data_IF_108022812535
#
_entry.id   IF_108022812535
#
_cell.length_a   1.000
_cell.length_b   1.000
_cell.length_c   1.000
_cell.angle_alpha   90.00
_cell.angle_beta   90.00
_cell.angle_gamma   90.00
#
_symmetry.space_group_name_H-M   'P 1'
#
loop_
_entity.id
_entity.type
_entity.pdbx_description
1 polymer ?
#
# COMPACT_ATOMS: atom_id res chain seq x y z
N UNK A 1 33.42 13.71 12.90
CA UNK A 1 33.77 12.18 12.95
C UNK A 1 35.18 12.18 12.40
N UNK A 2 36.07 11.70 12.82
CA UNK A 2 37.32 11.19 11.59
C UNK A 2 37.08 9.55 10.86
N UNK A 3 37.50 10.15 9.72
CA UNK A 3 37.47 9.14 8.96
C UNK A 3 37.56 7.95 9.25
N UNK A 4 37.03 6.63 9.00
CA UNK A 4 37.87 5.33 9.35
C UNK A 4 38.83 4.85 8.20
N UNK A 5 39.33 3.97 8.12
CA UNK A 5 40.40 3.96 7.44
C UNK A 5 40.84 2.67 7.38
N UNK A 6 42.20 2.46 5.99
CA UNK A 6 42.90 1.09 6.54
C UNK A 6 43.93 1.45 7.15
N UNK A 7 44.11 0.15 8.04
CA UNK A 7 45.30 0.22 9.03
C UNK A 7 44.61 0.28 10.42
N UNK A 8 43.57 0.78 10.33
CA UNK A 8 42.80 0.96 11.95
C UNK A 8 42.47 -0.37 12.59
N UNK A 9 42.05 0.02 13.70
CA UNK A 9 41.81 -1.16 14.63
C UNK A 9 40.94 -0.61 15.82
N UNK A 10 39.81 -1.43 15.82
CA UNK A 10 38.89 -1.56 17.39
C UNK A 10 37.36 -0.99 17.09
N UNK A 11 36.43 -1.23 17.78
CA UNK A 11 35.29 -1.18 18.18
C UNK A 11 34.80 -0.23 16.82
N UNK A 12 35.10 0.52 16.26
CA UNK A 12 34.82 1.69 15.31
C UNK A 12 34.79 0.59 14.02
N UNK A 13 35.62 -0.40 14.16
CA UNK A 13 35.94 -0.69 12.37
C UNK A 13 35.23 -2.00 12.91
N UNK A 14 34.77 -2.63 14.28
CA UNK A 14 33.67 -3.74 14.56
C UNK A 14 32.52 -3.42 13.95
N UNK A 15 31.86 -1.88 14.23
CA UNK A 15 30.95 -1.48 13.92
C UNK A 15 30.36 -1.25 12.48
N UNK A 16 31.70 -0.86 11.24
CA UNK A 16 31.47 -0.55 10.04
C UNK A 16 31.31 -2.57 9.46
N UNK A 17 32.22 -3.34 9.95
CA UNK A 17 32.33 -4.55 9.59
C UNK A 17 30.89 -5.32 9.81
N UNK A 18 30.45 -5.50 11.06
CA UNK A 18 29.46 -5.67 11.54
C UNK A 18 27.83 -5.33 10.54
N UNK A 19 28.20 -3.81 10.02
CA UNK A 19 27.03 -3.34 9.36
C UNK A 19 27.40 -3.83 7.48
N UNK A 20 28.45 -3.93 7.34
CA UNK A 20 28.86 -4.78 6.22
C UNK A 20 28.64 -5.76 5.53
N UNK A 21 28.75 -7.01 6.87
CA UNK A 21 28.52 -7.83 6.78
C UNK A 21 26.86 -8.26 6.80
N UNK A 22 26.30 -7.51 7.53
CA UNK A 22 24.42 -7.42 7.80
C UNK A 22 24.44 -7.21 6.24
N UNK A 23 24.52 -6.52 5.58
CA UNK A 23 24.27 -5.87 4.44
C UNK A 23 24.62 -6.92 2.81
N UNK A 24 25.57 -8.03 3.72
CA UNK A 24 26.05 -9.44 2.79
C UNK A 24 27.27 -9.22 1.96
N UNK A 25 28.13 -7.67 2.08
CA UNK A 25 29.43 -7.82 1.73
C UNK A 25 30.33 -8.82 2.35
N UNK A 26 31.21 -8.92 1.60
CA UNK A 26 31.79 -10.19 2.28
C UNK A 26 33.41 -9.44 3.14
N UNK A 27 33.82 -9.85 4.12
CA UNK A 27 34.93 -9.76 4.69
C UNK A 27 35.89 -10.61 5.18
N UNK A 28 37.28 -11.08 5.00
CA UNK A 28 37.61 -11.96 5.52
C UNK A 28 37.48 -12.33 7.15
N UNK A 29 37.44 -13.61 7.79
CA UNK A 29 36.87 -13.66 8.76
C UNK A 29 38.38 -13.30 10.10
N UNK A 30 39.59 -13.49 9.60
CA UNK A 30 40.59 -12.98 10.24
C UNK A 30 40.95 -11.31 10.13
N UNK A 31 40.25 -10.43 9.35
CA UNK A 31 40.39 -8.95 9.47
C UNK A 31 38.97 -8.54 10.68
N UNK A 32 37.82 -9.35 10.85
CA UNK A 32 37.19 -9.33 11.71
C UNK A 32 37.24 -9.69 13.12
N UNK A 33 37.70 -10.55 13.21
CA UNK A 33 38.60 -11.21 14.17
C UNK A 33 39.39 -10.46 15.66
N UNK A 34 40.33 -9.68 14.44
CA UNK A 34 41.61 -8.92 15.03
C UNK A 34 40.79 -7.14 15.08
N UNK A 35 39.12 -7.27 14.12
CA UNK A 35 38.55 -5.61 14.46
C UNK A 35 39.61 -5.01 13.69
N UNK A 36 40.34 -5.53 12.53
CA UNK A 36 41.41 -4.53 11.71
C UNK A 36 40.69 -3.91 10.01
N UNK A 37 40.89 -3.13 10.37
CA UNK A 37 40.18 -2.94 9.04
C UNK A 37 41.14 -2.79 7.65
N UNK A 38 41.37 -4.12 6.86
CA UNK A 38 42.48 -4.70 6.43
C UNK A 38 41.81 -4.56 4.98
N UNK A 39 42.42 -4.82 3.75
CA UNK A 39 41.99 -5.27 2.45
C UNK A 39 41.03 -5.38 2.02
N UNK A 40 40.27 -6.63 2.70
CA UNK A 40 38.92 -6.61 2.73
C UNK A 40 38.09 -5.85 2.74
N UNK A 41 38.11 -5.60 4.12
CA UNK A 41 37.10 -4.48 4.83
C UNK A 41 36.92 -2.51 3.46
N UNK A 42 38.63 -2.97 3.31
CA UNK A 42 38.70 -1.69 2.14
C UNK A 42 37.96 -2.27 1.20
N UNK A 43 38.33 -2.84 0.53
CA UNK A 43 37.38 -3.67 -0.60
C UNK A 43 35.73 -3.60 -0.35
N UNK A 44 34.96 -4.19 0.63
CA UNK A 44 33.71 -4.11 0.86
C UNK A 44 32.97 -2.50 1.09
N UNK A 45 34.29 -1.83 1.79
CA UNK A 45 33.34 -0.26 1.78
C UNK A 45 33.82 0.08 0.26
N UNK A 46 34.67 0.38 -0.66
CA UNK A 46 34.47 0.47 -1.81
C UNK A 46 33.36 -0.18 -2.68
N UNK A 47 33.18 -0.97 -2.49
CA UNK A 47 31.70 -1.51 -2.86
C UNK A 47 30.45 -1.29 -2.98
N UNK A 48 30.26 -1.10 -1.34
CA UNK A 48 29.00 -0.64 -0.73
C UNK A 48 29.04 1.16 -1.26
N UNK A 49 30.62 1.56 -1.42
CA UNK A 49 30.15 3.46 -1.96
C UNK A 49 29.41 3.08 -3.36
N UNK A 50 29.88 2.52 -4.11
CA UNK A 50 29.09 2.58 -5.53
C UNK A 50 27.83 2.11 -5.63
N UNK A 51 27.32 0.66 -5.01
CA UNK A 51 26.51 0.41 -4.92
C UNK A 51 25.20 1.35 -4.01
N UNK A 52 25.93 2.51 -2.89
CA UNK A 52 24.94 3.24 -2.68
C UNK A 52 25.11 4.85 -3.55
N UNK A 53 25.90 4.74 -4.60
CA UNK A 53 26.12 5.82 -5.30
C UNK A 53 26.61 7.01 -4.75
N UNK A 54 27.71 6.76 -4.12
CA UNK A 54 28.46 7.81 -3.17
C UNK A 54 30.08 8.21 -4.32
N UNK A 55 30.54 8.87 -3.65
CA UNK A 55 31.94 8.94 -4.41
C UNK A 55 32.75 8.18 -4.38
N UNK A 56 33.27 7.67 -5.42
CA UNK A 56 34.37 6.15 -5.17
C UNK A 56 35.62 6.60 -4.24
N UNK A 57 35.94 5.35 -3.56
CA UNK A 57 37.36 6.01 -1.93
C UNK A 57 36.30 4.93 -1.18
N UNK A 58 37.14 4.56 -0.44
CA UNK A 58 37.64 3.30 0.44
C UNK A 58 37.78 3.44 2.21
N UNK A 59 37.78 5.55 2.47
CA UNK A 59 37.24 6.07 3.44
C UNK A 59 35.75 5.70 4.07
N UNK A 60 35.87 5.49 5.34
CA UNK A 60 34.38 5.55 6.24
C UNK A 60 34.10 7.01 6.41
N UNK A 61 34.22 7.83 5.47
CA UNK A 61 33.51 9.40 6.02
C UNK A 61 32.03 9.55 6.74
N UNK A 62 31.54 10.54 6.80
CA UNK A 62 30.11 11.06 7.27
C UNK A 62 29.80 10.46 6.68
N UNK A 63 29.45 10.94 4.83
CA UNK A 63 28.40 10.50 4.20
C UNK A 63 28.39 9.21 3.98
N UNK A 64 29.61 8.39 3.78
CA UNK A 64 29.50 6.69 4.05
C UNK A 64 28.78 6.16 5.27
N UNK A 65 29.50 6.27 6.35
CA UNK A 65 28.99 6.01 7.18
C UNK A 65 27.64 6.21 7.66
N UNK A 66 26.87 7.17 7.16
CA UNK A 66 25.26 7.61 7.46
C UNK A 66 24.94 6.52 6.45
N UNK A 67 25.10 6.50 5.11
CA UNK A 67 24.63 5.66 4.15
C UNK A 67 24.42 4.52 5.16
N UNK A 68 25.76 3.89 5.29
CA UNK A 68 25.94 2.76 5.74
C UNK A 68 25.32 2.28 7.06
N UNK A 69 24.82 3.22 8.29
CA UNK A 69 23.60 3.09 8.82
C UNK A 69 22.32 2.91 8.57
N UNK A 70 22.51 3.97 7.30
CA UNK A 70 20.41 3.90 7.08
C UNK A 70 20.28 2.88 6.32
N UNK A 71 21.60 2.08 5.39
CA UNK A 71 21.17 0.82 4.64
C UNK A 71 20.72 -0.64 5.85
N UNK A 72 21.45 0.27 6.85
CA UNK A 72 21.59 -1.36 8.24
C UNK A 72 19.75 -1.31 8.75
N UNK A 73 19.19 -0.27 8.65
CA UNK A 73 18.35 -0.69 9.43
C UNK A 73 17.07 -1.22 8.73
N UNK A 74 16.39 -2.35 9.76
CA UNK A 74 15.15 -3.32 9.01
C UNK A 74 13.91 -2.58 9.46
N UNK A 75 12.94 -2.72 8.90
CA UNK A 75 11.40 -2.77 9.46
C UNK A 75 10.95 -3.25 10.92
N UNK A 76 10.67 -2.49 11.97
CA UNK A 76 10.68 -3.09 13.21
C UNK A 76 11.94 -2.62 14.48
N UNK A 77 13.28 -1.88 13.77
CA UNK A 77 13.98 -2.16 14.66
C UNK A 77 14.21 -1.11 15.70
N UNK A 78 13.13 0.04 15.20
CA UNK A 78 13.09 1.15 16.34
C UNK A 78 11.54 1.64 15.87
N UNK A 79 11.11 2.67 17.07
CA UNK A 79 9.50 2.86 17.18
C UNK A 79 9.84 4.53 15.86
N UNK A 80 9.26 4.45 14.74
CA UNK A 80 9.48 5.44 14.04
C UNK A 80 8.07 6.44 14.11
N UNK A 81 8.29 7.52 14.53
CA UNK A 81 7.25 8.81 14.20
C UNK A 81 8.05 9.79 13.68
N UNK A 82 7.25 10.83 13.44
CA UNK A 82 7.17 12.37 13.04
C UNK A 82 8.24 12.79 14.11
N UNK A 83 8.98 13.16 13.73
CA UNK A 83 10.63 14.61 14.30
C UNK A 83 11.27 14.99 13.59
N UNK A 84 12.14 15.55 14.29
CA UNK A 84 13.30 16.84 13.83
C UNK A 84 14.35 16.44 14.21
N UNK A 85 15.67 16.39 13.44
CA UNK A 85 15.29 15.83 12.02
C UNK A 85 14.88 14.53 11.82
N UNK A 86 13.94 14.42 10.54
CA UNK A 86 13.22 12.93 10.57
C UNK A 86 14.17 11.87 10.56
N UNK A 87 13.63 11.28 10.83
CA UNK A 87 14.18 9.45 10.45
C UNK A 87 14.34 9.48 9.20
N UNK A 88 15.12 8.82 8.81
CA UNK A 88 15.75 8.37 7.73
C UNK A 88 16.76 6.67 7.40
N UNK A 89 16.31 5.99 6.44
CA UNK A 89 16.82 5.04 6.41
C UNK A 89 15.96 3.96 5.50
N UNK A 90 16.65 2.71 5.50
CA UNK A 90 16.00 1.44 4.76
C UNK A 90 15.03 1.17 5.49
N UNK A 91 14.52 1.15 6.66
CA UNK A 91 13.49 0.93 7.34
C UNK A 91 12.34 2.10 7.29
N UNK A 92 12.76 3.33 7.04
CA UNK A 92 11.71 4.02 6.75
C UNK A 92 11.13 3.90 5.27
N UNK A 93 12.06 3.73 4.05
CA UNK A 93 11.95 3.68 2.87
C UNK A 93 10.98 1.85 2.53
N UNK A 94 11.26 0.99 3.54
CA UNK A 94 10.15 -0.10 3.45
C UNK A 94 8.72 0.40 3.98
N UNK A 95 8.81 0.87 5.38
CA UNK A 95 7.16 1.38 5.80
C UNK A 95 6.31 2.02 4.49
N UNK A 96 7.22 3.01 4.08
CA UNK A 96 6.50 4.09 3.01
C UNK A 96 6.33 3.12 1.65
N UNK A 97 6.85 2.10 1.28
CA UNK A 97 6.33 1.18 0.13
C UNK A 97 5.30 0.20 0.76
N UNK A 98 5.48 0.23 1.92
CA UNK A 98 4.44 -0.99 2.18
C UNK A 98 3.26 -0.52 2.25
N UNK A 99 3.12 0.95 3.03
CA UNK A 99 2.49 1.93 3.56
C UNK A 99 1.20 2.24 1.55
N UNK A 100 2.15 2.60 0.66
CA UNK A 100 2.22 3.05 -0.83
C UNK A 100 1.09 1.63 -1.45
N UNK A 101 1.69 0.35 -1.40
CA UNK A 101 1.26 -0.52 -2.17
C UNK A 101 -0.38 -0.90 -1.18
N UNK A 102 -0.54 -0.86 0.01
CA UNK A 102 -1.69 -0.99 0.99
C UNK A 102 -2.60 0.01 0.70
N UNK A 103 -1.95 0.98 -0.27
CA UNK A 103 -3.26 2.21 -0.64
C UNK A 103 -3.13 3.15 0.45
N UNK A 104 -2.44 3.28 1.44
CA UNK A 104 -1.86 4.30 2.35
C UNK A 104 -0.84 5.36 1.64
N UNK A 105 -1.21 6.67 0.86
CA UNK A 105 -0.65 7.31 0.19
C UNK A 105 0.53 8.43 1.14
N UNK A 106 1.95 7.73 1.24
CA UNK A 106 2.95 8.70 1.85
C UNK A 106 4.03 9.32 1.29
N UNK A 107 3.29 9.86 0.03
CA UNK A 107 4.56 10.50 -1.35
C UNK A 107 5.15 9.34 -1.44
N UNK A 108 6.54 9.66 -2.21
CA UNK A 108 7.70 8.69 -2.79
C UNK A 108 8.25 7.60 -1.72
N UNK A 109 8.14 6.82 -1.57
CA UNK A 109 9.23 5.39 -0.99
C UNK A 109 10.72 6.59 -0.60
N UNK A 110 10.90 7.97 -0.31
CA UNK A 110 12.37 8.57 -0.47
C UNK A 110 12.79 7.88 0.60
N UNK A 111 12.63 7.19 1.62
CA UNK A 111 13.11 6.82 3.05
C UNK A 111 13.18 7.79 4.12
N UNK A 112 12.51 8.96 4.06
CA UNK A 112 12.32 9.89 5.02
C UNK A 112 11.03 9.99 5.63
N UNK A 113 11.09 9.78 6.74
CA UNK A 113 9.86 10.21 7.71
C UNK A 113 9.27 11.80 7.84
N UNK A 114 8.46 11.51 6.97
CA UNK A 114 7.89 13.27 6.63
C UNK A 114 6.16 12.96 7.44
N UNK A 115 5.44 14.47 7.30
CA UNK A 115 4.50 14.72 7.84
C UNK A 115 3.46 13.58 6.74
N UNK A 116 3.61 13.25 5.53
CA UNK A 116 3.41 12.29 4.87
C UNK A 116 2.93 10.99 5.10
N UNK A 117 4.13 10.53 5.66
CA UNK A 117 4.70 9.34 6.08
C UNK A 117 3.65 9.22 7.45
N UNK A 118 3.26 10.43 8.45
CA UNK A 118 2.96 10.22 9.38
C UNK A 118 1.58 10.00 9.17
N UNK A 119 1.16 10.32 8.43
CA UNK A 119 -0.70 11.32 7.98
C UNK A 119 -1.02 9.55 7.37
N UNK A 120 0.00 9.14 6.57
CA UNK A 120 -0.53 7.47 5.49
C UNK A 120 -0.59 6.32 6.75
N UNK A 121 0.83 6.43 8.05
CA UNK A 121 0.26 5.55 9.21
C UNK A 121 -0.65 6.11 9.79
N UNK A 122 -1.38 6.86 10.36
CA UNK A 122 -2.78 7.28 10.94
C UNK A 122 -3.72 6.24 10.33
N UNK A 123 -4.24 6.36 8.86
CA UNK A 123 -4.97 6.10 8.03
C UNK A 123 -5.01 4.52 8.10
N UNK A 124 -3.23 4.13 8.02
CA UNK A 124 -3.31 2.68 8.32
C UNK A 124 -3.61 2.04 9.50
N UNK A 125 -3.17 3.01 10.73
CA UNK A 125 -3.22 2.19 12.19
C UNK A 125 -5.06 2.23 11.85
N UNK A 126 -6.02 3.16 11.87
CA UNK A 126 -7.92 3.76 11.79
C UNK A 126 -8.10 2.21 10.99
N UNK A 127 -7.25 2.17 10.05
CA UNK A 127 -7.62 0.81 8.90
C UNK A 127 -7.75 -0.41 9.31
N UNK A 128 -6.74 -0.60 10.66
CA UNK A 128 -6.74 -1.97 10.94
C UNK A 128 -6.98 -1.87 12.50
N UNK A 129 -7.49 -0.56 12.70
CA UNK A 129 -8.17 -0.76 14.09
C UNK A 129 -7.47 -0.62 15.52
N UNK A 130 -6.09 -0.01 14.75
CA UNK A 130 -5.19 0.42 15.91
C UNK A 130 -5.26 2.21 16.44
N UNK A 131 -4.78 2.08 17.40
CA UNK A 131 -4.80 3.47 17.84
C UNK A 131 -3.92 4.86 16.91
N UNK A 132 -4.48 5.60 15.90
CA UNK A 132 -4.26 6.04 14.94
C UNK A 132 -3.13 7.14 15.95
N UNK A 133 -1.83 7.00 16.20
CA UNK A 133 -0.95 8.14 16.74
C UNK A 133 0.24 8.46 15.69
N UNK A 134 0.29 8.02 14.21
CA UNK A 134 1.42 7.96 13.91
C UNK A 134 2.44 7.51 14.23
N UNK A 135 2.92 6.85 14.94
CA UNK A 135 3.69 6.27 15.66
C UNK A 135 4.18 4.64 15.10
N UNK A 136 5.12 3.90 14.57
CA UNK A 136 5.50 3.08 14.25
C UNK A 136 5.76 2.18 15.44
N UNK A 137 4.93 1.43 16.48
CA UNK A 137 5.08 0.58 17.32
C UNK A 137 5.11 -0.65 16.69
N UNK A 138 5.50 -1.56 17.65
CA UNK A 138 5.54 -3.58 17.71
C UNK A 138 4.22 -4.06 16.80
N UNK A 139 3.20 -3.00 17.00
CA UNK A 139 1.91 -3.77 16.90
C UNK A 139 1.42 -3.17 15.84
N UNK A 140 1.98 -1.84 15.22
CA UNK A 140 1.91 -1.33 13.87
C UNK A 140 3.01 -2.20 12.97
N UNK A 141 4.02 -2.79 13.20
CA UNK A 141 5.23 -3.35 12.64
C UNK A 141 3.98 -4.79 12.49
N UNK A 142 3.90 -5.31 13.51
CA UNK A 142 2.96 -6.80 13.61
C UNK A 142 1.99 -7.02 12.27
N UNK A 143 1.61 -5.24 12.21
CA UNK A 143 0.05 -6.09 11.22
C UNK A 143 0.88 -5.22 9.60
N UNK A 144 1.86 -4.57 9.75
CA UNK A 144 2.50 -4.47 7.87
C UNK A 144 2.96 -5.73 8.24
N UNK A 145 3.73 -6.23 8.83
CA UNK A 145 4.60 -7.85 8.69
C UNK A 145 3.51 -9.35 8.38
N UNK A 146 2.28 -9.50 9.12
CA UNK A 146 1.38 -10.08 8.53
C UNK A 146 0.91 -10.05 6.92
N UNK A 147 1.31 -8.66 6.58
CA UNK A 147 0.50 -8.21 4.57
C UNK A 147 1.89 -8.35 4.30
N UNK A 148 3.45 -8.61 4.61
CA UNK A 148 4.12 -8.74 4.08
C UNK A 148 4.13 -9.55 1.81
N UNK A 149 3.60 -11.04 2.61
CA UNK A 149 2.99 -11.14 1.29
C UNK A 149 1.93 -10.29 0.15
N UNK A 150 1.43 -9.21 0.62
CA UNK A 150 0.45 -8.25 -0.43
C UNK A 150 1.65 -7.18 -1.24
N UNK A 151 2.64 -6.71 0.01
CA UNK A 151 3.02 -5.59 -0.88
C UNK A 151 4.98 -5.94 -0.95
N UNK A 152 5.31 -7.04 -0.85
CA UNK A 152 6.93 -7.30 -0.68
C UNK A 152 6.69 -7.71 -2.51
N UNK A 153 8.11 -6.95 -3.25
CA UNK A 153 8.35 -7.60 -4.21
C UNK A 153 7.42 -6.50 -5.34
N UNK A 154 6.02 -5.38 -4.74
CA UNK A 154 5.23 -4.68 -6.04
C UNK A 154 5.52 -3.39 -5.75
N UNK A 155 5.89 -2.69 -7.01
CA UNK A 155 6.14 -1.32 -7.13
C UNK A 155 5.11 -0.24 -5.88
N UNK A 156 6.17 0.42 -5.77
CA UNK A 156 5.18 1.47 -4.59
C UNK A 156 4.60 2.18 -5.74
N UNK A 157 3.43 2.54 -5.11
CA UNK A 157 2.44 3.85 -6.11
C UNK A 157 2.23 5.06 -5.74
N UNK A 158 2.99 6.33 -5.90
CA UNK A 158 3.21 7.28 -5.94
C UNK A 158 1.74 7.91 -5.82
N UNK A 159 1.94 9.14 -4.70
CA UNK A 159 1.00 10.01 -4.90
C UNK A 159 0.56 11.31 -6.27
N UNK A 160 1.21 10.94 -6.92
CA UNK A 160 1.14 11.49 -8.11
C UNK A 160 -0.13 10.73 -9.28
N UNK A 161 0.56 9.69 -9.15
CA UNK A 161 -0.29 8.13 -9.91
C UNK A 161 -1.46 7.91 -8.73
N UNK A 162 -1.64 7.97 -7.75
CA UNK A 162 -2.90 8.18 -7.07
C UNK A 162 -3.73 9.28 -7.38
N UNK A 163 -3.06 10.48 -7.50
CA UNK A 163 -4.05 11.81 -7.96
C UNK A 163 -4.28 11.87 -9.36
N UNK A 164 -3.89 11.64 -10.01
CA UNK A 164 -4.02 10.84 -11.59
C UNK A 164 -5.28 9.96 -11.41
N UNK A 165 -5.29 9.46 -10.54
CA UNK A 165 -6.54 8.62 -9.97
C UNK A 165 -7.68 8.95 -9.48
N UNK A 166 -7.51 9.74 -8.22
CA UNK A 166 -8.38 10.48 -7.52
C UNK A 166 -8.98 11.48 -8.85
N UNK A 167 -8.52 12.91 -8.83
CA UNK A 167 -9.03 13.40 -10.30
C UNK A 167 -10.09 12.90 -11.35
N UNK A 168 -9.29 11.76 -11.91
CA UNK A 168 -10.38 10.57 -12.48
C UNK A 168 -11.32 10.10 -11.68
N UNK A 169 -11.22 9.51 -10.89
CA UNK A 169 -12.55 8.81 -10.35
C UNK A 169 -13.60 10.23 -9.80
N UNK A 170 -13.05 11.51 -8.97
CA UNK A 170 -13.76 12.50 -9.37
C UNK A 170 -14.69 13.00 -10.51
N UNK A 171 -14.27 13.23 -11.54
CA UNK A 171 -14.59 13.30 -12.76
C UNK A 171 -15.18 12.02 -13.12
N UNK A 172 -15.13 11.07 -13.01
CA UNK A 172 -16.56 10.08 -13.37
C UNK A 172 -17.64 10.43 -12.27
N UNK A 173 -17.17 10.51 -11.20
CA UNK A 173 -18.80 10.45 -10.15
C UNK A 173 -19.40 11.44 -10.17
N UNK A 174 -18.89 12.50 -10.22
CA UNK A 174 -19.66 14.36 -11.36
C UNK A 174 -20.06 13.71 -12.59
N UNK A 175 -19.43 12.79 -13.17
CA UNK A 175 -20.32 12.75 -15.07
C UNK A 175 -21.64 11.86 -14.63
N UNK A 176 -21.40 11.10 -13.93
CA UNK A 176 -22.44 9.82 -14.06
C UNK A 176 -23.12 9.60 -12.51
N UNK A 177 -24.16 9.12 -12.53
CA UNK A 177 -25.12 8.88 -12.52
C UNK A 177 -25.21 7.19 -11.72
N UNK A 178 -24.90 6.70 -10.68
CA UNK A 178 -24.30 5.37 -10.16
C UNK A 178 -25.69 4.76 -9.02
N UNK A 179 -26.36 3.78 -8.84
CA UNK A 179 -27.17 3.39 -8.23
C UNK A 179 -26.34 2.31 -8.20
N UNK A 180 -26.29 2.16 -6.43
CA UNK A 180 -25.51 0.61 -5.18
C UNK A 180 -26.54 0.40 -4.54
N UNK A 181 -26.60 -1.25 -4.49
CA UNK A 181 -27.80 -1.86 -3.65
C UNK A 181 -26.87 -2.90 -2.88
N UNK A 182 -27.20 -2.89 -2.03
CA UNK A 182 -26.36 -4.07 -1.17
C UNK A 182 -28.01 -5.42 -0.98
N UNK A 183 -27.98 -6.23 -1.08
CA UNK A 183 -28.77 -7.25 -1.44
C UNK A 183 -28.92 -7.91 -0.07
N UNK A 184 -28.29 -8.29 0.31
CA UNK A 184 -28.10 -8.74 2.40
C UNK A 184 -26.93 -7.58 3.13
N UNK A 185 -26.97 -8.25 4.10
CA UNK A 185 -26.46 -7.03 5.51
C UNK A 185 -24.96 -7.02 5.09
N UNK A 186 -24.09 -8.17 4.52
CA UNK A 186 -22.68 -7.87 3.56
C UNK A 186 -22.33 -6.95 2.81
N UNK A 187 -22.97 -7.02 2.10
CA UNK A 187 -23.24 -6.35 0.93
C UNK A 187 -24.00 -4.83 1.18
N UNK A 188 -24.72 -4.95 2.03
CA UNK A 188 -24.93 -3.44 2.27
C UNK A 188 -23.75 -2.57 3.21
N UNK A 189 -23.51 -3.25 4.09
CA UNK A 189 -22.16 -2.72 4.31
C UNK A 189 -20.79 -1.91 3.10
N UNK A 190 -21.31 -2.84 2.33
CA UNK A 190 -19.69 -2.62 1.43
C UNK A 190 -20.21 -1.85 0.73
N UNK A 191 -21.65 -1.68 0.23
CA UNK A 191 -22.14 -0.89 -0.72
C UNK A 191 -22.12 0.51 0.00
N UNK A 192 -22.64 0.84 1.48
CA UNK A 192 -22.49 2.23 2.13
C UNK A 192 -21.27 2.67 2.01
N UNK A 193 -20.05 1.92 2.49
CA UNK A 193 -18.80 2.07 2.64
C UNK A 193 -18.24 2.88 1.13
N UNK A 194 -18.55 2.39 -0.29
CA UNK A 194 -18.57 2.48 -0.93
C UNK A 194 -19.32 3.69 -1.30
N UNK A 195 -20.67 4.39 -1.09
CA UNK A 195 -21.16 5.25 -1.19
C UNK A 195 -20.52 6.32 -0.51
N UNK A 196 -20.11 6.35 0.92
CA UNK A 196 -19.33 7.46 1.72
C UNK A 196 -18.10 7.71 0.88
N UNK A 197 -17.23 6.91 0.45
CA UNK A 197 -15.57 7.18 -0.23
C UNK A 197 -15.95 7.86 -1.47
N UNK A 198 -17.18 7.43 -2.40
CA UNK A 198 -17.57 8.34 -3.40
C UNK A 198 -17.50 9.68 -3.05
N UNK A 199 -18.68 9.75 -2.25
CA UNK A 199 -19.26 11.36 -1.54
C UNK A 199 -18.00 11.86 -0.78
N UNK A 200 -17.10 11.33 -0.21
CA UNK A 200 -15.82 12.07 0.71
C UNK A 200 -14.98 12.33 -0.69
N UNK A 201 -14.78 11.99 -1.83
CA UNK A 201 -14.46 11.85 -2.78
C UNK A 201 -14.49 13.78 -3.74
N UNK A 202 -16.07 14.06 -3.63
CA UNK A 202 -16.41 14.85 -4.37
C UNK A 202 -17.66 15.64 -3.97
N UNK A 203 -17.84 16.27 -3.80
CA UNK A 203 -19.10 16.98 -3.20
C UNK A 203 -20.58 16.70 -3.74
N UNK A 204 -19.92 16.83 -5.50
CA UNK A 204 -20.83 16.55 -6.36
C UNK A 204 -20.88 15.09 -7.14
N UNK A 205 -20.92 14.34 -6.21
CA UNK A 205 -20.69 12.37 -6.52
C UNK A 205 -22.31 12.04 -6.47
N UNK A 206 -22.41 11.82 -8.22
CA UNK A 206 -23.83 11.29 -8.66
C UNK A 206 -24.01 9.79 -7.83
N UNK A 207 -23.15 9.02 -7.28
CA UNK A 207 -23.36 7.86 -6.80
C UNK A 207 -23.72 7.92 -5.49
N UNK A 208 -25.42 7.57 -5.61
CA UNK A 208 -26.69 7.13 -4.67
C UNK A 208 -26.31 5.42 -4.34
N UNK A 209 -26.72 5.45 -2.78
CA UNK A 209 -26.97 4.67 -2.19
C UNK A 209 -28.23 4.02 -1.80
N UNK A 210 -28.86 2.96 -2.57
CA UNK A 210 -30.44 2.57 -3.02
C UNK A 210 -30.74 1.38 -2.51
N UNK A 211 -31.99 1.26 -1.41
CA UNK A 211 -32.38 0.20 -0.67
C UNK A 211 -33.04 -1.15 -1.27
N UNK A 212 -33.66 -0.43 -2.50
CA UNK A 212 -34.45 -1.14 -3.13
C UNK A 212 -35.59 -0.79 -4.65
N UNK A 213 -35.96 0.53 -4.12
CA UNK A 213 -35.84 1.41 -5.44
C UNK A 213 -34.92 2.21 -5.84
N UNK A 214 -34.92 1.72 -7.23
CA UNK A 214 -33.75 2.04 -8.26
C UNK A 214 -33.87 3.48 -9.37
N UNK A 215 -33.53 4.58 -8.95
CA UNK A 215 -33.84 5.67 -10.21
C UNK A 215 -34.24 5.29 -11.30
N UNK A 216 -34.81 5.60 -12.23
CA UNK A 216 -34.40 5.25 -13.74
C UNK A 216 -33.56 6.28 -14.39
N UNK A 217 -33.07 7.21 -13.75
CA UNK A 217 -32.19 8.00 -14.47
C UNK A 217 -30.82 8.05 -14.05
N UNK A 218 -30.77 6.89 -14.05
CA UNK A 218 -29.21 6.43 -13.26
C UNK A 218 -28.69 5.97 -14.48
N UNK A 219 -27.46 5.71 -14.55
CA UNK A 219 -26.47 5.38 -16.30
C UNK A 219 -26.48 3.86 -15.56
N UNK A 220 -25.84 3.75 -14.29
CA UNK A 220 -25.35 2.07 -13.85
C UNK A 220 -25.59 2.05 -12.48
N UNK A 221 -26.59 0.39 -12.59
CA UNK A 221 -26.99 -0.01 -11.17
C UNK A 221 -25.76 -0.79 -10.61
N UNK A 222 -25.34 -1.11 -9.35
CA UNK A 222 -24.37 -2.15 -9.11
C UNK A 222 -24.95 -2.74 -8.18
N UNK A 223 -25.71 -3.73 -8.42
CA UNK A 223 -26.08 -5.03 -7.36
C UNK A 223 -25.03 -5.54 -6.60
N UNK A 224 -24.29 -5.20 -5.63
CA UNK A 224 -23.79 -6.16 -4.75
C UNK A 224 -24.20 -7.43 -3.95
N UNK A 225 -23.65 -8.60 -4.05
CA UNK A 225 -24.28 -9.36 -3.08
C UNK A 225 -23.43 -10.47 -2.46
N UNK A 226 -23.51 -11.20 -1.23
CA UNK A 226 -22.09 -11.39 -1.04
C UNK A 226 -22.65 -13.38 -1.04
N UNK A 227 -23.52 -14.00 -1.64
CA UNK A 227 -23.80 -15.28 -2.35
C UNK A 227 -24.27 -14.86 -3.65
N UNK A 228 -23.93 -16.48 -4.45
CA UNK A 228 -24.13 -16.44 -5.75
C UNK A 228 -25.67 -16.34 -6.20
N UNK A 229 -25.36 -15.80 -7.69
CA UNK A 229 -27.08 -16.04 -8.55
C UNK A 229 -27.32 -17.44 -7.89
N UNK A 230 -28.68 -17.20 -7.43
CA UNK A 230 -29.71 -18.97 -7.44
C UNK A 230 -29.60 -19.43 -9.27
N UNK A 231 -29.33 -20.67 -9.40
CA UNK A 231 -29.42 -21.32 -10.58
C UNK A 231 -30.86 -21.17 -11.39
N UNK A 232 -31.93 -20.89 -10.86
CA UNK A 232 -33.13 -20.87 -11.18
C UNK A 232 -33.85 -19.51 -11.67
N UNK A 233 -32.73 -18.25 -11.25
CA UNK A 233 -32.70 -16.63 -11.27
C UNK A 233 -32.48 -16.31 -12.83
N UNK A 234 -33.52 -15.35 -13.42
CA UNK A 234 -33.07 -14.60 -14.40
C UNK A 234 -31.88 -14.42 -14.88
N UNK A 235 -31.19 -14.78 -15.72
CA UNK A 235 -29.93 -14.19 -16.22
C UNK A 235 -29.44 -12.49 -15.80
N UNK A 236 -28.42 -12.67 -15.47
CA UNK A 236 -27.87 -11.30 -15.19
C UNK A 236 -26.62 -10.90 -15.49
N UNK A 237 -25.95 -10.01 -15.85
CA UNK A 237 -24.86 -9.58 -15.87
C UNK A 237 -24.18 -9.72 -14.65
N UNK A 238 -23.20 -10.85 -14.60
CA UNK A 238 -22.95 -11.46 -13.31
C UNK A 238 -21.36 -11.26 -13.60
N UNK A 239 -20.43 -10.76 -12.28
CA UNK A 239 -19.27 -10.70 -12.13
C UNK A 239 -18.92 -10.98 -10.60
N UNK A 240 -18.18 -12.84 -10.89
CA UNK A 240 -17.40 -12.76 -9.36
C UNK A 240 -16.58 -12.05 -8.83
N UNK A 241 -16.35 -11.29 -8.13
CA UNK A 241 -15.07 -10.62 -7.12
C UNK A 241 -13.45 -11.58 -6.49
N UNK A 242 -14.15 -12.63 -6.51
CA UNK A 242 -13.05 -13.76 -5.90
C UNK A 242 -11.53 -14.36 -7.05
N UNK A 243 -12.14 -13.95 -8.28
CA UNK A 243 -11.56 -14.52 -9.95
C UNK A 243 -11.25 -13.71 -9.93
N UNK A 244 -11.75 -12.35 -10.24
CA UNK A 244 -11.67 -11.11 -11.03
C UNK A 244 -10.59 -10.25 -10.69
N UNK A 245 -9.60 -10.27 -11.30
CA UNK A 245 -8.12 -9.45 -11.58
C UNK A 245 -8.48 -8.67 -12.64
N UNK A 246 -9.40 -8.50 -13.54
CA UNK A 246 -10.18 -7.43 -14.55
C UNK A 246 -10.94 -6.41 -14.74
N UNK A 247 -11.67 -6.33 -12.82
CA UNK A 247 -12.81 -5.83 -12.93
C UNK A 247 -13.34 -4.81 -13.78
N UNK A 248 -12.95 -3.24 -13.88
CA UNK A 248 -12.60 -2.71 -14.68
C UNK A 248 -13.03 -2.44 -16.21
N UNK A 249 -12.32 -3.97 -16.69
CA UNK A 249 -12.82 -4.35 -18.29
C UNK A 249 -13.96 -5.26 -18.44
N UNK A 250 -14.55 -6.11 -17.24
CA UNK A 250 -15.63 -6.87 -16.71
C UNK A 250 -16.89 -5.66 -16.67
N UNK A 251 -16.91 -4.69 -15.85
CA UNK A 251 -17.89 -3.64 -16.04
C UNK A 251 -18.14 -2.90 -16.85
N UNK A 252 -16.86 -2.72 -17.55
CA UNK A 252 -17.24 -1.45 -18.99
C UNK A 252 -18.08 -2.96 -20.13
N UNK A 253 -17.14 -3.74 -20.81
CA UNK A 253 -18.00 -4.96 -21.11
C UNK A 253 -18.95 -5.06 -20.99
N UNK A 254 -20.01 -5.23 -19.97
CA UNK A 254 -21.23 -5.20 -19.49
C UNK A 254 -22.05 -4.09 -19.53
N UNK A 255 -21.80 -2.86 -18.91
CA UNK A 255 -22.49 -1.40 -19.45
C UNK A 255 -22.04 -1.78 -20.60
N UNK A 256 -21.69 -2.14 -21.70
CA UNK A 256 -21.79 -2.03 -23.12
C UNK A 256 -22.83 -2.94 -23.43
N UNK A 257 -22.95 -4.32 -22.85
CA UNK A 257 -23.47 -4.93 -23.90
C UNK A 257 -25.09 -5.05 -22.86
N UNK A 258 -25.04 -3.94 -22.02
CA UNK A 258 -26.50 -4.30 -21.62
C UNK A 258 -27.45 -3.69 -22.83
N UNK A 259 -28.73 -4.24 -23.05
CA UNK A 259 -29.72 -4.03 -23.91
C UNK A 259 -30.98 -2.94 -22.95
N UNK A 260 -30.43 -2.75 -22.42
CA UNK A 260 -31.79 -2.23 -20.87
C UNK A 260 -30.97 -1.37 -20.33
N UNK A 261 -31.21 0.44 -20.34
CA UNK A 261 -31.15 1.29 -19.72
C UNK A 261 -32.09 1.71 -18.31
N UNK A 262 -31.17 1.49 -16.99
CA UNK A 262 -30.27 1.67 -16.52
C UNK A 262 -29.30 0.48 -16.50
N UNK A 263 -27.74 0.35 -16.93
CA UNK A 263 -27.12 -1.46 -17.04
C UNK A 263 -27.25 -1.42 -15.83
N UNK A 264 -27.34 -2.65 -15.22
CA UNK A 264 -27.56 -3.84 -14.02
C UNK A 264 -26.57 -4.90 -14.33
N UNK A 265 -25.58 -4.47 -13.34
CA UNK A 265 -24.44 -5.14 -13.27
C UNK A 265 -24.70 -6.15 -11.57
N UNK A 266 -24.59 -7.29 -11.45
CA UNK A 266 -24.19 -8.13 -10.17
C UNK A 266 -23.09 -8.08 -9.83
N UNK A 267 -22.48 -7.62 -8.78
CA UNK A 267 -21.07 -8.32 -8.20
C UNK A 267 -21.23 -8.83 -7.13
N UNK A 268 -20.79 -10.42 -7.15
CA UNK A 268 -21.08 -11.40 -6.17
C UNK A 268 -19.59 -11.34 -5.25
N UNK A 269 -19.82 -11.13 -3.97
CA UNK A 269 -18.40 -11.27 -2.94
C UNK A 269 -18.08 -12.54 -2.24
N UNK A 270 -18.84 -13.41 -3.02
CA UNK A 270 -18.41 -15.15 -3.00
C UNK A 270 -17.02 -15.34 -2.72
N UNK A 271 -16.86 -16.66 -1.68
CA UNK A 271 -15.29 -16.78 -1.23
C UNK A 271 -14.72 -16.18 -0.23
N UNK A 272 -15.58 -14.23 -0.19
CA UNK A 272 -14.52 -13.01 -0.01
C UNK A 272 -15.45 -13.15 1.92
N UNK A 273 -16.29 -13.46 1.67
CA UNK A 273 -17.37 -13.17 3.18
C UNK A 273 -17.15 -14.80 4.16
N UNK A 274 -16.90 -15.38 3.85
CA UNK A 274 -16.85 -17.12 4.57
C UNK A 274 -15.51 -17.44 5.22
N UNK A 275 -14.58 -16.17 5.37
CA UNK A 275 -13.64 -16.63 6.11
C UNK A 275 -13.26 -16.36 7.65
N UNK A 276 -13.00 -18.05 8.50
CA UNK A 276 -12.79 -18.00 9.47
C UNK A 276 -14.43 -17.50 10.47
N UNK A 277 -15.66 -17.36 10.01
CA UNK A 277 -16.89 -16.90 10.53
C UNK A 277 -17.00 -15.58 10.53
N UNK A 278 -16.06 -14.65 10.45
CA UNK A 278 -16.28 -13.23 10.79
C UNK A 278 -15.67 -12.69 10.14
N UNK A 279 -16.81 -11.85 8.68
CA UNK A 279 -16.48 -10.53 7.97
C UNK A 279 -16.76 -9.64 8.78
N UNK A 280 -15.39 -8.57 9.00
CA UNK A 280 -15.18 -7.34 9.27
C UNK A 280 -15.66 -6.40 8.57
N UNK A 281 -15.36 -4.87 9.40
CA UNK A 281 -15.29 -4.01 9.09
C UNK A 281 -14.45 -3.39 7.88
N UNK A 282 -13.16 -3.93 8.31
CA UNK A 282 -11.70 -3.50 7.19
C UNK A 282 -12.34 -4.58 5.73
N UNK A 283 -12.57 -5.79 6.17
CA UNK A 283 -12.76 -6.46 4.69
C UNK A 283 -13.73 -5.87 3.99
N UNK A 284 -14.83 -5.16 4.70
CA UNK A 284 -15.99 -4.26 4.10
C UNK A 284 -15.52 -3.08 3.39
N UNK A 285 -14.59 -2.27 3.73
CA UNK A 285 -13.74 -1.13 3.67
C UNK A 285 -12.99 -1.54 1.84
N UNK A 286 -11.56 -2.19 2.32
CA UNK A 286 -10.79 -2.85 1.28
C UNK A 286 -11.72 -3.64 0.21
N UNK A 287 -13.21 -3.94 0.13
CA UNK A 287 -14.39 -4.32 -1.22
C UNK A 287 -14.63 -2.90 -1.28
N UNK A 288 -14.76 -2.36 -0.70
CA UNK A 288 -15.44 -1.14 -0.96
C UNK A 288 -14.70 -0.16 -2.14
N UNK A 289 -13.32 -0.18 -1.28
CA UNK A 289 -12.51 0.48 -2.19
C UNK A 289 -12.26 0.44 -3.54
N UNK A 290 -11.92 -1.51 -3.72
CA UNK A 290 -11.49 -2.18 -4.64
C UNK A 290 -12.78 -1.87 -6.19
N UNK A 291 -13.87 -2.08 -5.56
CA UNK A 291 -15.44 -1.57 -6.18
C UNK A 291 -15.10 -0.49 -6.95
N UNK A 292 -14.91 0.55 -6.18
CA UNK A 292 -15.47 2.20 -6.45
C UNK A 292 -14.26 2.17 -7.59
N UNK A 293 -12.26 1.57 -7.54
CA UNK A 293 -11.54 1.98 -8.38
C UNK A 293 -12.17 1.12 -9.56
N UNK A 294 -12.70 0.07 -9.41
CA UNK A 294 -13.34 -0.72 -10.59
C UNK A 294 -14.28 -0.29 -11.23
N UNK A 295 -15.07 0.39 -10.78
CA UNK A 295 -15.93 1.45 -11.46
C UNK A 295 -15.61 2.59 -11.86
N UNK A 296 -14.91 3.34 -11.29
CA UNK A 296 -14.13 4.94 -11.92
C UNK A 296 -13.79 4.32 -13.43
N UNK A 297 -12.78 3.40 -12.99
CA UNK A 297 -11.40 3.04 -14.56
C UNK A 297 -12.55 2.46 -15.19
N UNK A 298 -13.30 1.91 -15.14
CA UNK A 298 -14.46 1.50 -16.25
C UNK A 298 -15.27 2.19 -16.85
N UNK A 299 -15.32 3.40 -16.35
CA UNK A 299 -16.29 4.59 -16.88
C UNK A 299 -15.47 5.58 -17.45
N UNK A 300 -13.93 5.64 -16.61
CA UNK A 300 -13.45 7.14 -16.93
C UNK A 300 -13.12 7.69 -18.93
N UNK A 301 -13.37 6.03 -19.30
CA UNK A 301 -13.00 6.77 -20.94
C UNK A 301 -14.65 7.12 -21.91
#
# INVERSE_FOLDING_TARGET
>A
MEPITTGMQGAAVEDVQSRLLQLGYTIDDAEVADKRFGATTEQAVGTFRLDSGLAAGCAVDIPCWSALVDASYKLGDRTLYLRMPNFHGADVQALQRALNVLGFACGEDDGYFGPHTEAALQQFQENVGLFADGMAFQDTYAYINRLHHVWEGKPSVTEAESRIGFARAANVLERFQIAVIGEDPIARSVASRMWNIATATTDNSGMMLCDSEVPTDVDLVLEIASDELPADAAPRATIALAECHNLAQRIRTANVAAQQKPARIRIELTGMTRYNGTFTASDAQTLAVRLLDGVCDALAD
#
